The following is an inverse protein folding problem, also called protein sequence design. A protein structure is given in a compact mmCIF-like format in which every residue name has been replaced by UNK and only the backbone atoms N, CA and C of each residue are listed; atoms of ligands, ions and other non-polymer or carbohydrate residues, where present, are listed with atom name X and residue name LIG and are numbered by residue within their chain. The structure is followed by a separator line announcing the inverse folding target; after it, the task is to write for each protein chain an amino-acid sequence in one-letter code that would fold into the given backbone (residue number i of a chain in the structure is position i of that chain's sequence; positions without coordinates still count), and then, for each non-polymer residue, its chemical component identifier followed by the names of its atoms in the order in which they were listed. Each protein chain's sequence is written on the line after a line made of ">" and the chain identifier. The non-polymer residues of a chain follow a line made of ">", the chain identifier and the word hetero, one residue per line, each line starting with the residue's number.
data_IF_203825754107
#
_entry.id   IF_203825754107
#
_cell.length_a   1.000
_cell.length_b   1.000
_cell.length_c   1.000
_cell.angle_alpha   90.00
_cell.angle_beta   90.00
_cell.angle_gamma   90.00
#
_symmetry.space_group_name_H-M   'P 1'
#
loop_
_entity.id
_entity.type
_entity.pdbx_description
1 polymer ?
#
# COMPACT_ATOMS: atom_id res chain seq x y z
N UNK A 1 -18.41 0.38 17.02
CA UNK A 1 -17.87 -0.56 16.18
C UNK A 1 -17.33 0.23 15.54
N UNK A 2 -17.11 1.84 14.80
CA UNK A 2 -16.20 2.74 13.98
C UNK A 2 -14.69 2.38 14.93
N UNK A 3 -15.45 3.02 16.07
CA UNK A 3 -14.12 3.54 17.22
C UNK A 3 -13.13 2.37 16.99
N UNK A 4 -13.47 1.08 17.08
CA UNK A 4 -12.40 0.01 17.50
C UNK A 4 -11.64 -0.15 16.42
N UNK A 5 -12.35 -0.24 15.01
CA UNK A 5 -12.12 -0.39 13.78
C UNK A 5 -11.10 0.59 13.32
N UNK A 6 -11.52 1.85 13.97
CA UNK A 6 -10.37 3.23 13.50
C UNK A 6 -9.10 2.97 14.71
N UNK A 7 -9.27 2.39 15.92
CA UNK A 7 -8.50 2.16 16.92
C UNK A 7 -7.14 0.86 15.89
N UNK A 8 -7.63 -0.14 15.79
CA UNK A 8 -7.17 -1.04 14.62
C UNK A 8 -6.34 -0.70 13.71
N UNK A 9 -6.90 0.32 12.55
CA UNK A 9 -6.20 1.51 11.41
C UNK A 9 -5.48 2.11 11.45
N UNK A 10 -5.68 2.62 12.88
CA UNK A 10 -3.98 3.75 13.46
C UNK A 10 -3.58 3.26 14.00
N UNK A 11 -3.34 2.00 14.70
CA UNK A 11 -2.29 1.31 14.99
C UNK A 11 -1.42 0.92 14.28
N UNK A 12 -2.11 -0.42 12.99
CA UNK A 12 -1.18 -0.26 11.63
C UNK A 12 -0.48 0.44 11.01
N UNK A 13 -1.32 1.76 10.93
CA UNK A 13 -0.64 2.83 10.06
C UNK A 13 0.70 3.16 10.72
N UNK A 14 0.40 3.28 12.28
CA UNK A 14 1.67 3.51 12.64
C UNK A 14 3.01 2.62 12.50
N UNK A 15 2.42 1.16 12.70
CA UNK A 15 3.51 0.18 12.60
C UNK A 15 4.24 0.19 10.98
N UNK A 16 3.33 0.54 10.23
CA UNK A 16 3.64 0.56 8.53
C UNK A 16 4.99 1.90 8.31
N UNK A 17 4.14 2.79 8.95
CA UNK A 17 5.23 4.46 8.90
C UNK A 17 6.49 4.07 9.37
N UNK A 18 6.43 3.48 10.88
CA UNK A 18 7.53 3.12 11.70
C UNK A 18 8.73 2.02 10.80
N UNK A 19 8.06 1.18 9.88
CA UNK A 19 9.19 0.17 8.95
C UNK A 19 9.30 1.06 7.63
N UNK A 20 8.33 1.67 7.48
CA UNK A 20 8.87 2.80 6.42
C UNK A 20 10.07 3.19 6.39
N UNK A 21 9.82 3.76 7.44
CA UNK A 21 11.32 5.21 8.19
C UNK A 21 12.41 4.58 8.54
N UNK A 22 12.40 3.32 8.97
CA UNK A 22 13.43 2.34 9.35
C UNK A 22 14.00 1.42 7.97
N UNK A 23 13.06 1.31 7.25
CA UNK A 23 13.60 0.27 5.70
C UNK A 23 13.21 0.93 4.93
N UNK A 24 13.67 2.63 4.61
CA UNK A 24 13.43 3.04 3.35
C UNK A 24 13.81 2.88 2.25
N UNK A 25 15.13 1.94 1.96
CA UNK A 25 15.82 1.78 0.97
C UNK A 25 15.23 0.35 0.85
N UNK A 26 15.03 -0.30 1.67
CA UNK A 26 14.67 -1.99 1.45
C UNK A 26 13.07 -2.11 1.06
N UNK A 27 12.07 -1.54 1.36
CA UNK A 27 10.49 -1.83 1.54
C UNK A 27 10.49 -0.95 0.04
N UNK A 28 10.98 -1.79 -0.95
CA UNK A 28 9.82 -1.30 -2.71
C UNK A 28 8.66 -1.09 -2.57
N UNK A 29 7.67 -1.56 -2.01
CA UNK A 29 6.37 -1.71 -2.08
C UNK A 29 5.47 -2.44 -0.70
N UNK A 30 4.01 -1.50 -1.04
CA UNK A 30 2.89 -1.82 0.00
C UNK A 30 1.74 -2.75 -0.74
N UNK A 31 1.18 -3.56 0.08
CA UNK A 31 0.32 -3.78 -0.34
C UNK A 31 -0.79 -3.65 0.42
N UNK A 32 -2.23 -2.97 0.54
CA UNK A 32 -3.51 -3.03 1.15
C UNK A 32 -4.20 -3.81 1.17
N UNK A 33 -5.18 -4.08 1.75
CA UNK A 33 -6.65 -4.22 1.76
C UNK A 33 -7.62 -3.96 2.19
N UNK A 34 -8.40 -2.79 2.01
CA UNK A 34 -9.56 -1.89 2.64
C UNK A 34 -9.12 -0.35 2.41
N UNK A 35 -10.06 0.39 2.43
CA UNK A 35 -10.21 1.52 1.86
C UNK A 35 -9.92 2.24 3.14
N UNK A 36 -10.49 1.97 4.44
CA UNK A 36 -9.87 2.78 6.01
C UNK A 36 -8.70 2.64 6.28
N UNK A 37 -7.58 1.47 6.18
CA UNK A 37 -6.62 0.92 5.99
C UNK A 37 -5.40 1.61 5.47
N UNK A 38 -5.89 1.91 3.94
CA UNK A 38 -5.26 3.00 2.83
C UNK A 38 -4.64 3.90 3.14
N UNK A 39 -5.98 4.56 3.47
CA UNK A 39 -6.41 6.19 4.15
C UNK A 39 -5.56 6.26 5.17
N UNK A 40 -5.76 5.04 6.35
CA UNK A 40 -5.00 5.46 7.33
C UNK A 40 -3.57 5.71 7.42
N UNK A 41 -3.08 4.50 6.82
CA UNK A 41 -1.55 4.73 5.91
C UNK A 41 -1.13 5.83 5.58
N UNK A 42 -2.23 6.39 4.45
CA UNK A 42 -1.76 7.44 3.52
C UNK A 42 -1.61 9.32 4.74
N UNK A 43 -2.46 9.33 5.98
CA UNK A 43 -2.76 9.86 6.51
C UNK A 43 -1.32 9.95 7.67
N UNK A 44 -1.30 8.87 8.17
CA UNK A 44 -0.19 9.07 8.89
C UNK A 44 0.99 9.29 8.34
N UNK A 45 1.44 8.36 7.26
CA UNK A 45 2.78 8.76 6.39
C UNK A 45 2.73 10.30 6.00
N UNK A 46 1.78 10.95 6.04
CA UNK A 46 1.95 12.89 5.07
C UNK A 46 1.66 12.06 3.48
N UNK A 47 1.09 10.82 2.81
CA UNK A 47 1.28 10.62 1.54
C UNK A 47 -0.03 11.87 0.66
N UNK A 48 0.84 12.33 0.36
CA UNK A 48 -0.61 13.68 -0.37
C UNK A 48 -0.73 13.25 -2.14
N UNK A 49 0.17 12.15 -2.84
CA UNK A 49 -0.50 11.68 -3.97
C UNK A 49 -0.03 10.36 -4.53
N UNK A 50 -1.02 9.80 -5.02
CA UNK A 50 -0.52 8.78 -5.33
C UNK A 50 -0.74 8.48 -7.02
N UNK A 51 0.35 8.29 -7.96
CA UNK A 51 -0.17 8.53 -9.37
C UNK A 51 -0.15 6.57 -9.50
N UNK A 52 -1.20 6.52 -10.85
CA UNK A 52 -2.17 5.60 -10.63
C UNK A 52 -1.58 4.79 -11.74
N UNK A 53 -0.54 3.37 -11.53
CA UNK A 53 0.15 2.90 -12.86
C UNK A 53 -0.29 2.01 -13.75
N UNK A 54 -1.83 1.66 -13.54
CA UNK A 54 -2.82 0.51 -13.60
C UNK A 54 -3.05 -0.38 -12.56
N UNK A 55 -3.81 -1.33 -13.51
CA UNK A 55 -4.83 -2.23 -12.63
C UNK A 55 -4.16 -3.58 -12.54
N UNK A 56 -3.64 -4.08 -11.32
CA UNK A 56 -3.37 -5.64 -11.44
C UNK A 56 -4.22 -6.87 -11.65
N UNK A 57 -5.60 -6.64 -11.50
CA UNK A 57 -6.35 -6.95 -11.06
C UNK A 57 -7.90 -6.71 -11.31
N UNK A 58 -8.99 -7.12 -11.48
CA UNK A 58 -10.04 -6.29 -11.81
C UNK A 58 -10.41 -5.72 -10.31
N UNK A 59 -10.49 -4.08 -10.29
CA UNK A 59 -10.65 -3.61 -8.73
C UNK A 59 -9.34 -3.86 -7.49
N UNK A 60 -8.01 -4.31 -8.40
CA UNK A 60 -6.92 -3.36 -7.61
C UNK A 60 -6.04 -3.05 -8.57
N UNK A 61 -5.39 -2.15 -8.04
CA UNK A 61 -4.75 -1.09 -8.71
C UNK A 61 -3.56 -0.83 -8.14
N UNK A 62 -2.29 -0.83 -9.01
CA UNK A 62 -1.57 -0.61 -8.86
C UNK A 62 -1.21 1.30 -8.58
N UNK A 63 -0.40 1.90 -7.74
CA UNK A 63 -0.05 3.01 -7.50
C UNK A 63 1.80 3.23 -7.05
N UNK A 64 1.78 4.53 -7.42
CA UNK A 64 3.47 5.01 -6.73
C UNK A 64 3.21 6.36 -5.46
N UNK A 65 3.88 6.04 -5.20
CA UNK A 65 4.02 7.28 -3.98
C UNK A 65 4.93 8.65 -4.80
N UNK A 66 3.88 9.61 -4.83
CA UNK A 66 4.65 11.04 -5.41
C UNK A 66 4.49 12.19 -4.57
N UNK A 67 5.71 12.60 -3.98
CA UNK A 67 6.51 13.14 -3.40
C UNK A 67 6.73 12.68 -2.04
N UNK A 68 7.45 13.56 -1.02
CA UNK A 68 7.70 13.48 0.54
C UNK A 68 8.80 12.31 0.38
N UNK A 69 8.61 11.95 1.84
CA UNK A 69 9.81 10.77 2.16
C UNK A 69 9.94 9.60 1.91
N UNK A 70 8.50 9.24 1.07
CA UNK A 70 8.77 7.65 0.61
C UNK A 70 8.42 8.28 -1.06
N UNK A 71 7.91 8.90 -1.50
CA UNK A 71 8.64 9.03 -3.19
C UNK A 71 8.92 7.51 -3.65
N UNK A 72 8.68 7.03 -4.54
CA UNK A 72 8.81 6.00 -5.15
C UNK A 72 8.37 4.52 -4.77
N UNK A 73 7.65 4.61 -3.97
CA UNK A 73 7.60 3.80 -3.00
C UNK A 73 6.08 2.96 -3.97
N UNK A 74 6.02 1.60 -4.28
CA UNK A 74 4.90 1.15 -5.00
C UNK A 74 3.93 1.07 -3.86
N UNK A 75 2.99 1.00 -4.22
CA UNK A 75 1.02 0.86 -3.46
C UNK A 75 0.72 -0.25 -4.21
N UNK A 76 0.03 -0.99 -3.86
CA UNK A 76 -0.82 -1.99 -4.32
C UNK A 76 -2.04 -1.99 -3.64
N UNK A 77 -3.67 -1.45 -3.88
CA UNK A 77 -4.63 -1.16 -3.27
C UNK A 77 -5.64 -2.09 -3.76
N UNK A 78 -6.89 -3.11 -2.67
CA UNK A 78 -7.76 -3.95 -3.06
C UNK A 78 -8.81 -3.28 -2.46
N UNK A 79 -9.83 -3.24 -2.57
CA UNK A 79 -11.13 -3.18 -1.97
C UNK A 79 -10.94 -4.57 -0.86
N UNK A 80 -11.41 -4.28 0.28
CA UNK A 80 -12.09 -5.02 1.37
C UNK A 80 -12.10 -6.42 0.35
N UNK A 81 -13.36 -6.41 -0.22
CA UNK A 81 -14.14 -7.44 -0.44
C UNK A 81 -13.67 -7.71 -1.45
N UNK A 82 -12.81 -7.59 -2.34
CA UNK A 82 -12.95 -8.13 -4.06
C UNK A 82 -11.60 -9.46 -3.67
N UNK A 83 -11.55 -9.86 -4.49
CA UNK A 83 -10.51 -11.12 -5.36
C UNK A 83 -11.21 -12.45 -4.14
N UNK A 84 -9.88 -13.63 -5.18
CA UNK A 84 -10.03 -14.88 -4.37
C UNK A 84 -9.00 -15.01 -3.44
N UNK A 85 -8.57 -16.49 -2.87
CA UNK A 85 -7.34 -16.39 -2.27
C UNK A 85 -6.48 -16.29 -2.59
N UNK A 86 -6.06 -15.77 -4.27
CA UNK A 86 -4.86 -16.16 -4.74
C UNK A 86 -4.44 -14.69 -4.99
N UNK A 87 -5.26 -13.63 -4.94
CA UNK A 87 -5.02 -12.42 -5.13
C UNK A 87 -3.81 -11.52 -4.18
N UNK A 88 -3.32 -12.18 -3.12
CA UNK A 88 -1.69 -11.15 -2.51
C UNK A 88 -0.79 -12.10 -3.09
N UNK A 89 -0.84 -13.10 -3.49
CA UNK A 89 0.35 -13.68 -4.34
C UNK A 89 -0.07 -12.86 -5.46
N UNK A 90 -0.71 -12.53 -6.35
CA UNK A 90 -0.71 -12.11 -7.37
C UNK A 90 -0.37 -10.41 -7.29
N UNK A 91 -0.36 -10.02 -6.34
CA UNK A 91 -0.39 -8.15 -6.16
C UNK A 91 1.38 -8.76 -5.63
N UNK A 92 2.46 -9.51 -4.93
CA UNK A 92 3.24 -9.31 -4.81
C UNK A 92 4.11 -9.89 -5.63
N UNK A 93 4.00 -10.97 -6.55
CA UNK A 93 4.29 -11.11 -7.87
C UNK A 93 4.42 -9.68 -8.34
N UNK A 94 3.34 -9.22 -8.92
CA UNK A 94 3.24 -8.00 -9.59
C UNK A 94 4.39 -6.69 -8.95
N UNK A 95 4.31 -6.74 -7.69
CA UNK A 95 5.30 -5.69 -6.65
C UNK A 95 6.66 -6.36 -7.08
N UNK A 96 6.82 -7.47 -7.31
CA UNK A 96 8.57 -8.07 -7.29
C UNK A 96 9.05 -7.63 -8.68
N UNK A 97 7.78 -7.77 -9.88
CA UNK A 97 8.21 -7.87 -11.00
C UNK A 97 8.69 -6.25 -11.37
N UNK A 98 7.81 -5.29 -10.77
CA UNK A 98 7.87 -3.69 -10.99
C UNK A 98 9.61 -3.30 -10.67
N UNK A 99 9.47 -4.41 -9.37
CA UNK A 99 11.51 -4.05 -8.62
C UNK A 99 12.50 -4.13 -9.47
N UNK A 100 11.90 -5.12 -10.06
CA UNK A 100 13.28 -6.03 -10.93
C UNK A 100 13.46 -5.16 -12.16
N UNK A 101 12.22 -4.43 -12.93
CA UNK A 101 12.48 -3.51 -14.32
C UNK A 101 13.21 -1.88 -13.50
N UNK A 102 12.68 -1.70 -12.18
CA UNK A 102 13.05 -0.18 -11.97
C UNK A 102 14.80 -0.33 -11.43
N UNK A 103 15.10 -1.74 -11.00
CA UNK A 103 16.45 -2.19 -10.28
C UNK A 103 17.70 -2.03 -11.19
#
# INVERSE_FOLDING_TARGET
>A
MDEVSAIINQSIASIVCTLLSRFKHQIYGLYTSGGDISEAICQQANICALQVNGAVLPQVLSSQIIGGPYHGVQMVSKGGLIGNQDVITHCLDYIKRINEEIS
#
